data_IF_637739951091
#
_entry.id   IF_637739951091
#
_cell.length_a   1.000
_cell.length_b   1.000
_cell.length_c   1.000
_cell.angle_alpha   90.00
_cell.angle_beta   90.00
_cell.angle_gamma   90.00
#
_symmetry.space_group_name_H-M   'P 1'
#
loop_
_entity.id
_entity.type
_entity.pdbx_description
1 polymer ?
#
# COMPACT_ATOMS: atom_id res chain seq x y z
N UNK A 1 -11.56 8.47 -7.24
CA UNK A 1 -12.67 7.63 -8.32
C UNK A 1 -14.38 8.07 -7.72
N UNK A 2 -15.02 8.11 -8.61
CA UNK A 2 -16.21 8.71 -7.85
C UNK A 2 -17.62 7.68 -8.65
N UNK A 3 -17.88 6.70 -7.72
CA UNK A 3 -19.16 5.91 -7.76
C UNK A 3 -20.53 6.48 -9.23
N UNK A 4 -20.55 7.70 -8.80
CA UNK A 4 -21.96 8.53 -9.56
C UNK A 4 -21.35 8.85 -10.80
N UNK A 5 -20.17 8.89 -11.44
CA UNK A 5 -19.53 8.59 -12.31
C UNK A 5 -19.72 7.48 -12.94
N UNK A 6 -19.72 6.33 -12.34
CA UNK A 6 -19.26 5.07 -12.61
C UNK A 6 -20.76 4.76 -13.33
N UNK A 7 -21.72 5.56 -12.18
CA UNK A 7 -23.19 5.11 -12.56
C UNK A 7 -23.82 5.94 -13.75
N UNK A 8 -23.43 6.65 -14.25
CA UNK A 8 -23.77 7.95 -14.97
C UNK A 8 -23.58 6.95 -16.44
N UNK A 9 -22.26 6.28 -16.23
CA UNK A 9 -21.64 5.84 -17.55
C UNK A 9 -22.13 4.62 -18.23
N UNK A 10 -22.36 3.75 -17.04
CA UNK A 10 -22.93 2.41 -17.35
C UNK A 10 -24.64 2.70 -17.66
N UNK A 11 -25.38 3.46 -17.21
CA UNK A 11 -26.95 3.59 -17.46
C UNK A 11 -26.63 4.45 -18.85
N UNK A 12 -25.47 5.59 -19.78
CA UNK A 12 -25.51 5.76 -20.96
C UNK A 12 -25.10 4.47 -21.71
N UNK A 13 -24.32 3.48 -21.01
CA UNK A 13 -24.12 2.87 -22.24
C UNK A 13 -25.30 1.73 -22.48
N UNK A 14 -25.95 1.71 -21.15
CA UNK A 14 -27.40 0.92 -21.54
C UNK A 14 -28.45 1.49 -22.22
N UNK A 15 -28.65 3.22 -21.83
CA UNK A 15 -29.34 3.72 -22.81
C UNK A 15 -28.71 3.72 -24.84
N UNK A 16 -27.66 4.03 -24.75
CA UNK A 16 -26.87 3.39 -26.39
C UNK A 16 -27.00 2.16 -26.70
N UNK A 17 -27.14 0.91 -26.15
CA UNK A 17 -27.38 -0.20 -26.82
C UNK A 17 -29.02 -0.46 -26.50
N UNK A 18 -29.89 0.27 -26.17
CA UNK A 18 -31.17 -0.18 -26.48
C UNK A 18 -31.93 0.54 -27.94
N UNK A 19 -30.64 1.45 -28.75
CA UNK A 19 -31.30 2.06 -29.72
C UNK A 19 -30.15 1.12 -30.69
N UNK A 20 -29.46 0.22 -30.79
CA UNK A 20 -28.51 -0.58 -31.70
C UNK A 20 -29.45 -1.67 -31.60
N UNK A 21 -29.59 -2.36 -32.79
CA UNK A 21 -30.48 -3.78 -33.08
C UNK A 21 -28.78 -4.46 -33.12
N UNK A 22 -28.12 -4.85 -31.95
CA UNK A 22 -26.93 -5.86 -31.44
C UNK A 22 -27.68 -6.60 -30.76
N UNK A 23 -27.06 -8.19 -31.47
CA UNK A 23 -27.78 -9.32 -30.76
C UNK A 23 -27.27 -9.13 -28.97
N UNK A 24 -27.76 -9.75 -28.01
CA UNK A 24 -27.70 -9.77 -26.69
C UNK A 24 -26.41 -10.45 -26.44
N UNK A 25 -25.66 -11.20 -27.30
CA UNK A 25 -24.54 -11.93 -27.33
C UNK A 25 -23.31 -11.37 -27.09
N UNK A 26 -23.88 -10.34 -28.53
CA UNK A 26 -22.50 -9.59 -28.75
C UNK A 26 -22.24 -8.20 -28.28
N UNK A 27 -23.21 -7.90 -27.75
CA UNK A 27 -23.11 -7.14 -26.92
C UNK A 27 -22.35 -7.22 -25.25
N UNK A 28 -22.65 -8.69 -24.87
CA UNK A 28 -22.09 -9.13 -23.73
C UNK A 28 -20.51 -9.22 -23.95
N UNK A 29 -19.97 -10.02 -25.02
CA UNK A 29 -18.70 -9.95 -25.73
C UNK A 29 -17.89 -8.53 -25.49
N UNK A 30 -18.60 -8.40 -25.96
CA UNK A 30 -17.91 -6.57 -26.42
C UNK A 30 -17.60 -5.98 -24.71
N UNK A 31 -18.63 -5.88 -23.86
CA UNK A 31 -18.09 -5.67 -22.82
C UNK A 31 -17.46 -6.50 -21.99
N UNK A 32 -17.21 -7.88 -22.28
CA UNK A 32 -16.38 -8.87 -21.76
C UNK A 32 -14.97 -8.39 -22.11
N UNK A 33 -14.56 -7.98 -23.72
CA UNK A 33 -13.26 -7.61 -24.05
C UNK A 33 -13.21 -6.22 -23.13
N UNK A 34 -13.80 -5.23 -23.23
CA UNK A 34 -14.19 -3.82 -22.34
C UNK A 34 -13.63 -4.21 -20.77
N UNK A 35 -13.98 -4.98 -20.04
CA UNK A 35 -14.08 -5.12 -18.76
C UNK A 35 -12.15 -6.01 -18.56
N UNK A 36 -12.06 -7.14 -19.43
CA UNK A 36 -11.02 -7.51 -19.53
C UNK A 36 -9.68 -6.53 -19.43
N UNK A 37 -9.93 -5.79 -20.65
CA UNK A 37 -8.91 -4.81 -20.79
C UNK A 37 -8.45 -3.36 -19.50
N UNK A 38 -9.56 -3.07 -18.95
CA UNK A 38 -9.84 -2.04 -18.24
C UNK A 38 -8.69 -2.98 -16.76
N UNK A 39 -9.06 -4.61 -16.31
CA UNK A 39 -8.66 -5.11 -14.93
C UNK A 39 -7.29 -5.45 -15.71
N UNK A 40 -6.91 -5.69 -16.48
CA UNK A 40 -5.51 -6.13 -17.25
C UNK A 40 -4.47 -4.80 -16.51
N UNK A 41 -5.56 -3.47 -16.72
CA UNK A 41 -4.62 -2.00 -16.35
C UNK A 41 -4.61 -1.64 -15.11
N UNK A 42 -5.20 -2.67 -14.29
CA UNK A 42 -5.44 -2.40 -12.72
C UNK A 42 -3.93 -3.11 -11.90
N UNK A 43 -3.03 -3.38 -11.40
CA UNK A 43 -2.32 -3.99 -11.25
C UNK A 43 -3.18 -4.77 -9.86
N UNK A 44 -2.53 -6.38 -10.00
CA UNK A 44 -3.24 -7.04 -9.05
C UNK A 44 -5.15 -6.84 -9.02
N UNK A 45 -5.60 -6.55 -10.41
CA UNK A 45 -6.96 -6.69 -9.82
C UNK A 45 -7.80 -8.00 -9.85
N UNK A 46 -7.17 -9.13 -10.25
CA UNK A 46 -7.06 -10.39 -10.37
C UNK A 46 -7.85 -10.94 -8.78
N UNK A 47 -6.89 -10.47 -8.23
CA UNK A 47 -7.58 -10.48 -6.64
C UNK A 47 -8.66 -10.32 -6.08
N UNK A 48 -9.16 -9.13 -6.80
CA UNK A 48 -10.27 -8.57 -6.49
C UNK A 48 -11.61 -8.69 -7.04
N UNK A 49 -11.61 -8.71 -8.91
CA UNK A 49 -12.63 -8.48 -9.25
C UNK A 49 -13.33 -9.86 -10.08
N UNK A 50 -12.96 -11.03 -9.19
CA UNK A 50 -13.51 -12.63 -9.67
C UNK A 50 -13.62 -12.15 -11.05
N UNK A 51 -13.68 -13.87 -11.39
CA UNK A 51 -13.85 -14.12 -12.73
C UNK A 51 -15.25 -13.45 -13.04
N UNK A 52 -15.99 -12.47 -14.07
CA UNK A 52 -16.69 -11.80 -14.75
C UNK A 52 -16.74 -12.59 -15.76
N UNK A 53 -18.19 -13.33 -16.04
CA UNK A 53 -18.26 -14.00 -17.08
C UNK A 53 -19.80 -13.22 -17.66
N UNK A 54 -19.70 -12.44 -18.52
CA UNK A 54 -21.04 -11.49 -19.41
C UNK A 54 -21.57 -12.32 -20.18
N UNK A 55 -20.54 -13.58 -20.58
CA UNK A 55 -21.41 -14.60 -21.54
C UNK A 55 -22.28 -15.40 -21.18
N UNK A 56 -22.94 -15.42 -19.79
CA UNK A 56 -24.18 -16.01 -18.85
C UNK A 56 -25.51 -15.17 -18.93
N UNK A 57 -25.10 -13.90 -19.51
CA UNK A 57 -26.50 -13.03 -19.66
C UNK A 57 -27.03 -13.21 -20.48
N UNK A 58 -28.42 -13.48 -20.36
CA UNK A 58 -29.15 -13.54 -21.60
C UNK A 58 -29.72 -12.36 -22.32
N UNK A 59 -30.07 -11.24 -21.37
CA UNK A 59 -30.00 -9.63 -21.93
C UNK A 59 -28.85 -8.53 -21.32
N UNK A 60 -29.09 -7.96 -22.59
CA UNK A 60 -28.16 -6.35 -22.09
C UNK A 60 -28.40 -5.96 -21.14
N UNK A 61 -29.48 -5.97 -20.25
CA UNK A 61 -30.10 -4.99 -19.40
C UNK A 61 -29.67 -5.97 -18.14
N UNK A 62 -29.04 -7.49 -18.29
CA UNK A 62 -28.54 -8.26 -17.31
C UNK A 62 -26.62 -7.97 -17.17
N UNK A 63 -26.39 -7.76 -18.79
CA UNK A 63 -24.91 -7.59 -19.09
C UNK A 63 -24.87 -6.32 -17.61
N UNK A 64 -25.19 -5.19 -18.32
CA UNK A 64 -25.72 -4.03 -17.56
C UNK A 64 -25.31 -3.91 -16.01
N UNK A 65 -26.35 -4.68 -15.32
CA UNK A 65 -26.57 -4.67 -13.95
C UNK A 65 -25.07 -5.84 -13.09
N UNK A 66 -24.79 -6.56 -13.97
CA UNK A 66 -23.72 -6.98 -13.78
C UNK A 66 -22.08 -6.39 -14.03
N UNK A 67 -21.79 -5.39 -15.27
CA UNK A 67 -21.12 -4.65 -15.34
C UNK A 67 -20.85 -3.39 -14.29
N UNK A 68 -22.41 -2.90 -13.94
CA UNK A 68 -22.60 -2.00 -12.84
C UNK A 68 -22.14 -2.59 -10.91
N UNK A 69 -22.23 -3.56 -10.79
CA UNK A 69 -21.98 -4.27 -9.18
C UNK A 69 -20.41 -4.40 -10.13
N UNK A 70 -19.57 -4.89 -10.58
CA UNK A 70 -18.26 -5.27 -10.56
C UNK A 70 -17.53 -4.16 -10.66
N UNK A 71 -17.55 -2.76 -11.75
CA UNK A 71 -16.97 -1.45 -11.58
C UNK A 71 -16.82 -0.78 -9.98
N UNK A 72 -18.16 -1.07 -9.54
CA UNK A 72 -18.51 -0.87 -8.34
C UNK A 72 -17.69 -1.33 -7.08
N UNK A 73 -16.77 -2.88 -7.03
CA UNK A 73 -16.09 -3.49 -6.19
C UNK A 73 -14.92 -3.16 -6.49
N UNK A 74 -14.84 -2.57 -8.30
CA UNK A 74 -13.09 -2.02 -7.74
C UNK A 74 -13.20 -1.13 -7.50
N UNK A 75 -14.14 -0.01 -7.54
CA UNK A 75 -13.86 1.09 -6.99
C UNK A 75 -13.78 0.98 -5.59
N UNK A 76 -13.97 0.14 -4.91
CA UNK A 76 -14.42 -0.01 -3.77
C UNK A 76 -12.76 -0.44 -3.08
N UNK A 77 -12.21 -1.29 -3.79
CA UNK A 77 -10.90 -2.16 -3.73
C UNK A 77 -10.38 -0.67 -3.79
N UNK A 78 -10.46 0.07 -4.80
CA UNK A 78 -9.22 1.21 -5.56
C UNK A 78 -9.46 1.79 -3.88
N UNK A 79 -10.12 2.30 -3.54
CA UNK A 79 -10.64 3.73 -2.60
C UNK A 79 -9.42 2.75 -1.03
N UNK A 80 -9.80 1.45 -0.31
CA UNK A 80 -8.92 0.60 0.57
C UNK A 80 -7.93 0.60 0.26
N UNK A 81 -7.44 0.46 -1.38
CA UNK A 81 -6.10 0.65 -1.06
C UNK A 81 -5.56 1.98 -1.47
N UNK A 82 -6.13 2.98 -1.45
CA UNK A 82 -5.84 4.71 -1.52
C UNK A 82 -5.74 4.99 0.18
N UNK A 83 -6.78 4.61 0.98
CA UNK A 83 -6.91 4.82 2.38
C UNK A 83 -5.74 4.02 2.64
N UNK A 84 -5.11 2.78 2.90
CA UNK A 84 -4.30 2.21 3.46
C UNK A 84 -2.68 2.33 2.96
N UNK A 85 -3.04 3.14 1.47
CA UNK A 85 -1.51 3.56 1.68
C UNK A 85 -1.51 5.40 2.00
N UNK A 86 -2.01 5.99 2.50
CA UNK A 86 -2.18 7.09 2.95
C UNK A 86 -2.16 7.21 4.61
N UNK A 87 -2.71 6.25 5.25
CA UNK A 87 -2.63 5.62 6.16
C UNK A 87 -0.91 5.01 6.62
N UNK A 88 0.02 4.91 5.52
CA UNK A 88 1.49 4.05 5.57
C UNK A 88 2.00 5.23 5.61
N UNK A 89 1.40 6.40 4.68
CA UNK A 89 2.49 7.21 4.67
C UNK A 89 2.94 7.94 5.72
N UNK A 90 1.31 8.29 6.27
CA UNK A 90 1.55 9.33 7.37
C UNK A 90 1.91 8.53 8.51
N UNK A 91 1.93 7.08 8.78
CA UNK A 91 2.96 6.34 10.04
C UNK A 91 4.03 6.47 9.44
N UNK A 92 4.65 6.09 8.40
CA UNK A 92 5.82 6.54 8.28
C UNK A 92 6.64 7.80 8.70
N UNK A 93 5.83 9.03 7.86
CA UNK A 93 5.91 10.69 8.60
C UNK A 93 6.20 10.43 10.32
N UNK A 94 5.41 9.51 10.73
CA UNK A 94 5.42 10.12 12.33
C UNK A 94 6.26 8.82 12.98
N UNK A 95 7.02 8.10 11.82
CA UNK A 95 8.30 7.57 12.25
C UNK A 95 9.70 7.91 11.90
N UNK A 96 9.72 8.82 11.29
CA UNK A 96 10.63 9.76 10.54
C UNK A 96 10.88 10.95 11.85
N UNK A 97 10.07 11.36 12.49
CA UNK A 97 9.97 12.09 13.46
C UNK A 97 10.41 11.72 14.80
N UNK A 98 9.43 10.57 15.05
CA UNK A 98 9.66 10.06 16.49
C UNK A 98 10.97 8.66 16.67
N UNK A 99 11.63 8.22 15.62
CA UNK A 99 12.59 6.92 15.11
C UNK A 99 13.82 6.69 17.08
N UNK A 100 13.49 7.94 17.19
CA UNK A 100 14.52 8.28 18.83
C UNK A 100 13.22 7.27 20.03
N UNK A 101 12.30 7.36 19.72
CA UNK A 101 11.83 6.71 20.71
C UNK A 101 11.31 5.49 20.88
N UNK A 102 10.40 4.93 21.95
CA UNK A 102 10.59 3.63 21.98
C UNK A 102 8.98 3.23 20.76
N UNK A 103 8.71 3.24 19.66
CA UNK A 103 7.97 2.88 18.76
C UNK A 103 7.91 1.40 18.64
N UNK A 104 7.10 0.79 19.08
CA UNK A 104 6.17 -0.39 18.62
C UNK A 104 4.57 -0.18 17.75
N UNK A 105 4.54 -1.55 16.96
CA UNK A 105 3.18 -1.89 16.40
C UNK A 105 2.06 -1.49 17.20
N UNK A 106 2.29 -1.57 18.49
CA UNK A 106 0.85 -1.16 19.16
C UNK A 106 1.04 0.02 19.57
N UNK A 107 2.01 0.65 20.34
CA UNK A 107 2.10 1.94 20.46
C UNK A 107 1.67 2.95 18.92
N UNK A 108 2.13 2.78 17.81
CA UNK A 108 1.81 3.17 16.62
C UNK A 108 0.17 2.79 16.28
N UNK A 109 -0.39 1.99 16.56
CA UNK A 109 -1.77 1.43 16.38
C UNK A 109 -2.57 2.62 17.63
N UNK A 110 -2.42 2.60 18.93
CA UNK A 110 -2.94 3.23 19.64
C UNK A 110 -2.57 5.26 18.92
N UNK A 111 -2.13 5.13 18.95
CA UNK A 111 -1.67 6.71 18.15
C UNK A 111 -2.44 7.25 16.98
N UNK A 112 -2.71 6.22 16.42
CA UNK A 112 -3.44 6.29 15.07
C UNK A 112 -5.09 5.73 15.42
N UNK A 113 -5.63 4.83 16.18
CA UNK A 113 -6.82 4.36 16.72
C UNK A 113 -6.72 3.27 15.52
N UNK A 114 -5.88 2.48 15.75
CA UNK A 114 -6.12 0.61 15.19
C UNK A 114 -5.44 0.05 15.60
N UNK A 115 -5.55 -1.36 15.72
CA UNK A 115 -4.81 -2.22 16.07
C UNK A 115 -3.35 -2.67 15.31
N UNK A 116 -2.60 -3.22 16.50
CA UNK A 116 -1.84 -3.67 16.04
C UNK A 116 -1.33 -4.37 15.11
N UNK A 117 -2.14 -5.76 14.85
CA UNK A 117 -2.65 -6.29 13.61
C UNK A 117 -2.29 -5.29 12.32
N UNK A 118 -3.54 -4.58 12.41
CA UNK A 118 -3.97 -3.79 11.16
C UNK A 118 -2.63 -3.11 10.99
N UNK A 119 -2.06 -2.43 11.85
CA UNK A 119 -0.83 -1.35 11.72
C UNK A 119 -0.03 -2.57 10.65
N UNK A 120 0.75 -3.52 11.16
CA UNK A 120 1.43 -4.89 10.06
C UNK A 120 0.64 -4.84 8.69
N UNK A 121 -0.33 -5.11 8.99
CA UNK A 121 -0.87 -5.25 7.64
C UNK A 121 -0.65 -3.94 6.61
N UNK A 122 -0.80 -3.13 7.25
CA UNK A 122 -0.95 -1.63 6.54
C UNK A 122 0.07 -1.31 5.50
N UNK A 123 1.45 -1.72 6.66
CA UNK A 123 3.02 -1.70 5.75
C UNK A 123 3.28 -2.98 5.34
N UNK A 124 2.78 -4.08 5.05
CA UNK A 124 2.60 -5.09 4.17
C UNK A 124 2.16 -5.26 2.67
N UNK A 125 1.07 -4.80 3.11
CA UNK A 125 -0.04 -4.19 1.64
C UNK A 125 0.57 -2.80 1.02
N UNK A 126 0.87 -2.10 1.50
CA UNK A 126 1.66 -1.01 1.03
C UNK A 126 3.17 -1.03 -0.13
N UNK A 127 3.20 -2.44 0.04
CA UNK A 127 4.40 -3.21 -1.19
C UNK A 127 5.50 -2.63 -0.47
N UNK A 128 6.08 -2.04 1.31
CA UNK A 128 7.33 -2.04 1.35
C UNK A 128 7.66 -3.16 2.89
N UNK A 129 9.12 -2.95 3.06
CA UNK A 129 9.44 -2.97 3.86
C UNK A 129 8.65 -3.93 5.46
N UNK A 130 8.69 -4.49 6.23
CA UNK A 130 7.73 -4.57 7.14
C UNK A 130 7.74 -3.21 8.31
N UNK A 131 7.30 -3.19 9.35
CA UNK A 131 7.35 -1.79 9.95
C UNK A 131 9.01 -2.19 10.98
N UNK A 132 8.70 -3.03 11.19
CA UNK A 132 9.99 -3.44 12.14
C UNK A 132 11.96 -3.04 11.36
N UNK A 133 11.75 -3.40 9.88
CA UNK A 133 12.89 -3.51 8.79
C UNK A 133 12.77 -1.63 8.18
N UNK A 134 11.38 -1.37 8.33
CA UNK A 134 11.20 -0.17 8.12
C UNK A 134 11.86 1.22 8.95
N UNK A 135 11.68 0.66 10.64
CA UNK A 135 12.02 1.68 11.71
C UNK A 135 13.52 1.36 11.40
N UNK A 136 14.26 0.07 11.34
CA UNK A 136 15.54 -0.14 11.47
C UNK A 136 16.40 0.98 10.61
N UNK A 137 15.65 0.69 9.34
CA UNK A 137 16.31 1.75 8.33
C UNK A 137 16.22 3.07 8.70
N UNK A 138 15.34 3.69 9.05
CA UNK A 138 15.24 5.33 9.58
C UNK A 138 16.62 4.88 10.68
N UNK A 139 16.62 4.54 11.54
CA UNK A 139 17.36 4.34 12.51
C UNK A 139 18.98 4.49 12.04
N UNK A 140 19.35 3.38 11.21
CA UNK A 140 20.35 3.56 10.70
C UNK A 140 20.89 4.42 9.74
N UNK A 141 20.01 4.93 8.67
CA UNK A 141 20.35 6.08 8.14
C UNK A 141 20.81 7.43 9.33
N UNK A 142 19.70 7.21 10.25
CA UNK A 142 20.19 8.90 11.53
C UNK A 142 21.29 8.27 12.17
N UNK A 143 21.64 7.16 12.40
CA UNK A 143 22.97 6.97 13.02
C UNK A 143 24.23 7.23 11.52
N UNK A 144 24.09 7.17 10.63
CA UNK A 144 25.12 7.50 9.58
C UNK A 144 25.04 8.91 9.74
N UNK A 145 24.00 10.47 9.59
CA UNK A 145 24.33 10.99 9.71
C UNK A 145 25.00 11.63 10.85
N UNK A 146 24.89 10.80 11.76
CA UNK A 146 25.51 11.82 13.28
C UNK A 146 26.78 10.94 13.59
N UNK A 147 27.07 9.78 12.73
CA UNK A 147 28.65 9.12 12.61
C UNK A 147 29.63 10.50 11.65
N UNK A 148 28.61 10.84 11.28
CA UNK A 148 29.75 12.44 10.26
C UNK A 148 30.49 13.21 11.31
N UNK A 149 29.68 13.23 12.67
CA UNK A 149 30.63 14.30 13.72
C UNK A 149 31.70 13.15 14.51
N UNK A 150 32.54 13.37 14.59
CA UNK A 150 33.68 12.87 15.22
C UNK A 150 33.57 12.76 16.70
N UNK A 151 32.78 14.22 17.33
CA UNK A 151 33.27 14.57 18.72
C UNK A 151 31.81 13.22 19.47
N UNK A 152 30.94 12.92 18.52
CA UNK A 152 30.02 12.01 19.02
C UNK A 152 30.23 10.32 19.32
N UNK A 153 30.16 9.95 20.49
CA UNK A 153 30.45 8.93 21.54
C UNK A 153 29.77 7.99 20.40
N UNK A 154 29.73 6.47 19.75
CA UNK A 154 29.13 5.99 19.03
C UNK A 154 28.02 4.69 20.07
N UNK A 155 28.23 5.01 21.52
CA UNK A 155 27.13 4.56 22.58
C UNK A 155 26.21 5.80 22.77
N UNK A 156 26.60 7.00 22.05
CA UNK A 156 25.33 7.99 22.52
C UNK A 156 24.33 8.27 21.23
N UNK A 157 25.43 8.11 19.93
CA UNK A 157 24.55 7.96 18.77
C UNK A 157 23.60 6.66 18.90
N UNK A 158 23.73 5.06 19.53
CA UNK A 158 23.15 4.60 19.68
C UNK A 158 21.54 4.72 20.35
N UNK A 159 22.34 5.77 21.34
CA UNK A 159 20.96 6.65 22.35
C UNK A 159 19.83 7.05 21.40
N UNK A 160 20.52 8.33 20.85
CA UNK A 160 20.00 9.01 20.36
C UNK A 160 18.84 8.35 19.76
N UNK A 161 19.45 7.46 18.64
CA UNK A 161 18.71 6.63 17.51
C UNK A 161 17.75 5.40 17.98
N UNK A 162 17.27 5.77 19.72
CA UNK A 162 16.78 4.49 20.25
C UNK A 162 16.77 3.25 20.57
N UNK A 163 18.03 3.19 20.11
CA UNK A 163 18.67 1.80 20.97
C UNK A 163 19.30 1.69 22.25
N UNK A 164 18.75 0.62 23.18
CA UNK A 164 18.90 1.15 24.58
C UNK A 164 20.13 0.32 24.96
N UNK A 165 20.46 -0.76 24.20
CA UNK A 165 21.54 -1.43 24.14
C UNK A 165 22.50 -1.28 22.95
N UNK A 166 23.60 -0.39 23.19
CA UNK A 166 24.79 -0.38 22.40
C UNK A 166 25.69 -1.34 21.78
N UNK A 167 25.52 -2.64 22.09
CA UNK A 167 25.78 -3.99 21.70
C UNK A 167 24.87 -4.52 20.47
N UNK A 168 23.68 -4.20 20.70
CA UNK A 168 22.65 -4.37 20.37
C UNK A 168 22.54 -3.91 18.54
N UNK A 169 23.26 -2.45 19.15
CA UNK A 169 23.18 -1.50 17.70
C UNK A 169 24.23 -2.33 17.17
N UNK A 170 25.29 -2.17 17.60
CA UNK A 170 26.54 -2.61 16.61
C UNK A 170 25.92 -3.61 15.79
N UNK A 171 25.54 -4.34 16.25
CA UNK A 171 24.98 -5.96 15.54
C UNK A 171 24.10 -5.24 14.59
N UNK A 172 23.34 -4.54 14.62
CA UNK A 172 22.22 -3.85 13.52
C UNK A 172 22.88 -3.52 12.82
N UNK A 173 23.32 -2.38 12.87
CA UNK A 173 24.61 -1.68 12.07
C UNK A 173 25.36 -2.52 11.24
N UNK A 174 26.02 -3.29 11.83
CA UNK A 174 26.59 -4.42 10.99
C UNK A 174 26.15 -5.04 9.39
N UNK A 175 24.82 -5.71 10.54
CA UNK A 175 24.39 -6.17 9.47
C UNK A 175 23.17 -5.66 8.44
N UNK A 176 23.24 -4.48 8.30
CA UNK A 176 22.36 -3.19 7.49
C UNK A 176 23.46 -2.77 6.60
N UNK A 177 24.95 -2.05 7.04
CA UNK A 177 25.45 -1.75 6.03
C UNK A 177 26.80 -2.39 5.93
N UNK A 178 26.93 -3.85 6.66
CA UNK A 178 27.97 -4.77 6.11
C UNK A 178 29.45 -4.29 6.98
N UNK A 179 29.40 -2.91 8.00
CA UNK A 179 30.94 -2.89 8.37
C UNK A 179 29.82 -2.81 9.76
N UNK A 180 30.67 -2.48 10.94
CA UNK A 180 30.94 -1.66 12.21
C UNK A 180 30.61 -0.29 12.23
N UNK A 181 30.31 0.13 13.18
CA UNK A 181 29.86 1.77 13.34
C UNK A 181 31.47 2.54 13.39
N UNK A 182 32.36 1.95 13.83
CA UNK A 182 33.53 2.46 14.29
C UNK A 182 34.05 2.37 13.03
N UNK A 183 34.24 1.60 12.25
CA UNK A 183 35.07 0.91 10.93
C UNK A 183 34.08 2.24 9.75
N UNK A 184 33.33 2.53 10.01
CA UNK A 184 31.88 3.35 9.16
C UNK A 184 32.11 4.45 8.78
N UNK A 185 32.75 4.91 10.58
CA UNK A 185 33.21 6.10 10.78
C UNK A 185 34.97 6.69 10.32
N UNK A 186 35.81 5.37 10.12
CA UNK A 186 37.38 5.46 9.88
C UNK A 186 37.21 5.54 8.20
N UNK A 187 35.92 5.53 7.74
CA UNK A 187 35.89 5.43 6.11
C UNK A 187 35.25 6.73 5.31
N UNK A 188 34.51 7.60 6.49
CA UNK A 188 34.17 8.83 6.11
C UNK A 188 35.07 9.65 5.91
#
# INVERSE_FOLDING_TARGET
CDETVADRLTDRLGEYTQGLDMEDYLYAQLVQGVYNTIIEMIPNADQYSGQADFGRCRTARQVNLMLKQRIHGLIDCLKQRQDGRDQADRMKEYIYKHYGEDITLQSLGERFGLTAGYVSDVFKRSGEKCFHDFLTEVRIGKAIELLEDPSLKIPVIAGAIGYRDPNYFYKVFKRVTGMTPKQFRDCL
#
